data_IF_118724125730
#
_entry.id   IF_118724125730
#
_cell.length_a   1.000
_cell.length_b   1.000
_cell.length_c   1.000
_cell.angle_alpha   90.00
_cell.angle_beta   90.00
_cell.angle_gamma   90.00
#
_symmetry.space_group_name_H-M   'P 1'
#
loop_
_entity.id
_entity.type
_entity.pdbx_description
1 polymer ?
#
# COMPACT_ATOMS: atom_id res chain seq x y z
N UNK A 1 -18.63 7.31 -5.33
CA UNK A 1 -18.45 8.21 -6.93
C UNK A 1 -17.28 8.39 -7.45
N UNK A 2 -17.10 8.31 -8.71
CA UNK A 2 -15.79 8.20 -9.42
C UNK A 2 -16.28 8.99 -10.90
N UNK A 3 -15.60 9.74 -11.29
CA UNK A 3 -15.53 10.20 -12.88
C UNK A 3 -14.90 9.52 -14.23
N UNK A 4 -14.59 8.08 -13.81
CA UNK A 4 -14.46 7.32 -14.66
C UNK A 4 -15.11 7.11 -15.79
N UNK A 5 -14.55 6.07 -16.75
CA UNK A 5 -15.16 6.03 -18.05
C UNK A 5 -16.69 5.36 -17.72
N UNK A 6 -17.39 5.10 -16.73
CA UNK A 6 -18.40 4.58 -16.62
C UNK A 6 -18.36 3.04 -16.55
N UNK A 7 -19.15 2.36 -15.66
CA UNK A 7 -19.39 1.07 -16.13
C UNK A 7 -20.12 0.45 -17.51
N UNK A 8 -19.63 -0.42 -18.18
CA UNK A 8 -20.40 -0.50 -19.33
C UNK A 8 -21.73 -1.02 -19.75
N UNK A 9 -22.89 -0.24 -20.53
CA UNK A 9 -24.29 -0.12 -20.47
C UNK A 9 -24.65 -1.64 -21.81
N UNK A 10 -23.96 -1.35 -21.99
CA UNK A 10 -24.07 -2.71 -23.27
C UNK A 10 -24.65 -4.00 -23.01
N UNK A 11 -24.86 -4.87 -23.74
CA UNK A 11 -25.78 -6.35 -23.29
C UNK A 11 -24.20 -6.74 -23.43
N UNK A 12 -24.24 -7.54 -22.79
CA UNK A 12 -23.14 -8.94 -22.53
C UNK A 12 -23.03 -9.80 -23.52
N UNK A 13 -22.12 -9.94 -24.45
CA UNK A 13 -22.36 -10.91 -25.14
C UNK A 13 -22.55 -12.29 -24.51
N UNK A 14 -21.66 -12.69 -23.70
CA UNK A 14 -22.14 -14.38 -23.48
C UNK A 14 -23.39 -14.56 -22.60
N UNK A 15 -24.26 -13.80 -22.05
CA UNK A 15 -25.07 -13.47 -20.81
C UNK A 15 -26.18 -13.11 -20.96
N UNK A 16 -26.29 -12.13 -22.34
CA UNK A 16 -28.07 -11.42 -22.92
C UNK A 16 -28.32 -10.50 -22.20
N UNK A 17 -27.45 -9.93 -21.35
CA UNK A 17 -28.01 -9.06 -19.98
C UNK A 17 -27.04 -8.04 -20.26
N UNK A 18 -27.75 -6.86 -19.87
CA UNK A 18 -26.77 -5.64 -19.22
C UNK A 18 -25.25 -5.99 -18.78
N UNK A 19 -24.20 -5.43 -19.36
CA UNK A 19 -22.80 -5.88 -18.83
C UNK A 19 -23.06 -5.10 -17.09
N UNK A 20 -23.35 -4.06 -16.74
CA UNK A 20 -23.71 -3.81 -15.54
C UNK A 20 -24.26 -4.51 -14.46
N UNK A 21 -25.65 -5.04 -14.93
CA UNK A 21 -26.14 -6.14 -14.30
C UNK A 21 -25.07 -7.52 -13.92
N UNK A 22 -24.72 -8.01 -15.44
CA UNK A 22 -23.47 -8.91 -15.11
C UNK A 22 -22.16 -8.56 -13.79
N UNK A 23 -21.89 -7.29 -13.57
CA UNK A 23 -20.95 -7.17 -13.02
C UNK A 23 -21.01 -7.50 -11.61
N UNK A 24 -22.75 -6.74 -11.43
CA UNK A 24 -23.38 -6.86 -9.92
C UNK A 24 -23.54 -7.96 -9.41
N UNK A 25 -23.72 -8.89 -10.34
CA UNK A 25 -25.11 -9.89 -9.60
C UNK A 25 -24.36 -11.39 -9.83
N UNK A 26 -22.97 -11.49 -10.87
CA UNK A 26 -22.24 -12.62 -11.36
C UNK A 26 -20.98 -12.66 -10.47
N UNK A 27 -20.82 -13.49 -10.17
CA UNK A 27 -18.90 -13.99 -9.23
C UNK A 27 -18.83 -14.37 -10.42
N UNK A 28 -17.26 -13.34 -10.58
CA UNK A 28 -15.86 -13.58 -11.48
C UNK A 28 -16.69 -13.05 -12.54
N UNK A 29 -17.25 -12.14 -13.16
CA UNK A 29 -17.45 -11.11 -14.58
C UNK A 29 -16.81 -9.96 -14.26
N UNK A 30 -16.08 -9.91 -13.93
CA UNK A 30 -14.91 -8.86 -14.08
C UNK A 30 -14.48 -8.57 -15.25
N UNK A 31 -14.01 -7.08 -15.59
CA UNK A 31 -13.63 -6.53 -16.75
C UNK A 31 -12.53 -6.56 -16.61
N UNK A 32 -11.67 -6.70 -15.90
CA UNK A 32 -10.00 -7.00 -15.29
C UNK A 32 -9.42 -8.08 -15.78
N UNK A 33 -10.79 -9.19 -16.03
CA UNK A 33 -10.02 -10.38 -16.86
C UNK A 33 -9.94 -10.58 -18.48
N UNK A 34 -8.76 -10.65 -19.12
CA UNK A 34 -8.34 -10.55 -20.60
C UNK A 34 -8.04 -9.38 -21.28
N UNK A 35 -7.45 -8.93 -20.16
CA UNK A 35 -5.95 -7.75 -21.01
C UNK A 35 -6.33 -6.82 -22.00
N UNK A 36 -7.10 -5.78 -21.67
CA UNK A 36 -8.13 -4.80 -22.47
C UNK A 36 -8.28 -3.44 -21.61
N UNK A 37 -8.51 -3.56 -20.23
CA UNK A 37 -9.43 -2.54 -19.89
C UNK A 37 -8.78 -1.71 -18.84
N UNK A 38 -7.63 -2.27 -18.16
CA UNK A 38 -6.88 -2.13 -17.03
C UNK A 38 -5.40 -2.38 -17.02
N UNK A 39 -4.16 -1.68 -16.49
CA UNK A 39 -3.02 -1.88 -17.10
C UNK A 39 -2.45 -2.73 -15.96
N UNK A 40 -2.93 -1.97 -14.38
CA UNK A 40 -2.55 -2.62 -12.99
C UNK A 40 -4.11 -2.65 -12.40
N UNK A 41 -4.25 -3.65 -11.61
CA UNK A 41 -5.28 -3.96 -10.80
C UNK A 41 -5.10 -4.82 -9.72
N UNK A 42 -5.83 -4.21 -8.30
CA UNK A 42 -5.76 -5.06 -7.03
C UNK A 42 -7.07 -5.80 -7.21
N UNK A 43 -8.30 -5.86 -8.02
CA UNK A 43 -8.84 -6.83 -7.46
C UNK A 43 -9.00 -8.16 -8.98
N UNK A 44 -8.46 -9.23 -8.23
CA UNK A 44 -8.05 -10.49 -9.07
C UNK A 44 -9.15 -11.34 -9.30
N UNK A 45 -9.96 -11.17 -8.60
CA UNK A 45 -11.63 -12.14 -8.36
C UNK A 45 -12.37 -11.79 -8.82
N UNK A 46 -12.87 -10.77 -9.42
CA UNK A 46 -14.03 -10.15 -10.05
C UNK A 46 -14.80 -10.21 -9.19
N UNK A 47 -15.48 -10.17 -7.90
CA UNK A 47 -15.86 -10.56 -7.04
C UNK A 47 -16.90 -9.50 -5.99
N UNK A 48 -15.57 -8.31 -5.79
CA UNK A 48 -15.85 -7.52 -4.66
C UNK A 48 -17.46 -6.77 -5.34
N UNK A 49 -17.85 -6.49 -6.52
CA UNK A 49 -19.16 -5.62 -7.05
C UNK A 49 -20.06 -6.46 -6.56
N UNK A 50 -20.38 -7.70 -6.80
CA UNK A 50 -21.02 -8.65 -6.59
C UNK A 50 -21.71 -9.13 -4.93
N UNK A 51 -20.34 -9.07 -4.05
CA UNK A 51 -20.48 -9.22 -3.23
C UNK A 51 -20.97 -8.01 -2.30
N UNK A 52 -20.61 -6.63 -2.65
CA UNK A 52 -21.13 -5.55 -1.93
C UNK A 52 -22.42 -5.82 -2.48
N UNK A 53 -23.22 -5.99 -3.29
CA UNK A 53 -24.61 -5.95 -4.01
C UNK A 53 -25.28 -7.22 -2.80
N UNK A 54 -24.69 -8.32 -2.82
CA UNK A 54 -24.82 -9.72 -2.10
C UNK A 54 -25.52 -9.43 -0.80
N UNK A 55 -24.14 -8.27 -0.35
CA UNK A 55 -24.05 -7.67 1.67
C UNK A 55 -25.09 -6.82 1.92
N UNK A 56 -26.06 -6.22 0.78
CA UNK A 56 -26.95 -5.06 1.02
C UNK A 56 -28.08 -4.92 0.83
N UNK A 57 -28.86 -4.63 1.47
CA UNK A 57 -30.44 -5.12 1.82
C UNK A 57 -31.18 -3.95 0.63
N UNK A 58 -29.89 -2.88 -0.08
CA UNK A 58 -30.53 -2.10 -0.75
C UNK A 58 -29.18 -1.80 -1.37
N UNK A 59 -28.77 -2.20 -2.94
CA UNK A 59 -27.91 -1.00 -3.97
C UNK A 59 -28.11 -0.44 -5.24
N UNK A 60 -28.09 0.34 -5.48
CA UNK A 60 -27.85 1.33 -6.81
C UNK A 60 -27.03 1.62 -7.24
N UNK A 61 -26.91 1.72 -8.45
CA UNK A 61 -25.81 2.00 -9.35
C UNK A 61 -26.30 2.99 -10.39
N UNK A 62 -25.90 4.20 -10.36
CA UNK A 62 -25.97 5.16 -11.98
C UNK A 62 -24.89 5.29 -12.55
N UNK A 63 -24.76 5.42 -13.50
CA UNK A 63 -23.91 4.76 -15.03
C UNK A 63 -24.45 6.37 -15.59
N UNK A 64 -23.49 7.20 -15.77
CA UNK A 64 -23.25 8.30 -16.70
C UNK A 64 -22.01 8.06 -17.94
N UNK A 65 -22.81 7.43 -18.69
CA UNK A 65 -22.05 6.61 -20.09
C UNK A 65 -22.73 7.17 -21.40
N UNK A 66 -21.98 7.24 -22.34
CA UNK A 66 -22.74 8.01 -23.68
C UNK A 66 -23.79 8.89 -24.42
N UNK A 67 -23.35 10.06 -22.87
CA UNK A 67 -24.56 11.10 -23.17
C UNK A 67 -25.65 10.96 -22.18
N UNK A 68 -25.69 9.74 -21.54
CA UNK A 68 -27.04 9.05 -21.03
C UNK A 68 -26.56 9.03 -19.53
N UNK A 69 -27.53 8.90 -18.32
CA UNK A 69 -27.60 8.75 -17.37
C UNK A 69 -28.47 7.10 -17.05
N UNK A 70 -27.54 6.17 -17.04
CA UNK A 70 -28.42 4.82 -15.99
C UNK A 70 -28.72 4.48 -14.99
N UNK A 71 -29.99 3.90 -14.51
CA UNK A 71 -29.91 3.62 -13.25
C UNK A 71 -30.22 1.81 -13.31
N UNK A 72 -29.69 0.96 -12.19
CA UNK A 72 -30.35 -0.50 -12.11
C UNK A 72 -30.84 -0.43 -10.21
N UNK A 73 -31.27 -0.52 -9.86
CA UNK A 73 -31.43 -1.13 -8.45
C UNK A 73 -31.45 -3.15 -8.14
N UNK A 74 -30.75 -2.93 -7.33
CA UNK A 74 -30.65 -4.26 -6.79
C UNK A 74 -31.37 -4.64 -4.89
N UNK A 75 -31.32 -5.76 -4.41
CA UNK A 75 -31.41 -6.39 -2.97
C UNK A 75 -31.06 -7.60 -2.64
N UNK A 76 -29.97 -7.47 -1.71
CA UNK A 76 -29.10 -8.58 -1.20
C UNK A 76 -29.09 -10.00 -2.88
N UNK A 77 -28.49 -9.12 -3.55
CA UNK A 77 -27.60 -9.48 -4.84
C UNK A 77 -28.89 -9.71 -5.88
N UNK A 78 -30.00 -9.60 -5.50
CA UNK A 78 -31.44 -10.16 -6.66
C UNK A 78 -31.45 -8.83 -7.31
N UNK A 79 -31.74 -8.90 -8.68
CA UNK A 79 -32.15 -7.44 -9.62
C UNK A 79 -33.53 -6.99 -8.76
N UNK A 80 -34.31 -5.82 -8.62
CA UNK A 80 -35.13 -5.26 -8.48
C UNK A 80 -35.68 -4.62 -9.47
N UNK A 81 -34.95 -3.82 -10.30
CA UNK A 81 -35.23 -3.32 -11.32
C UNK A 81 -34.31 -3.50 -12.97
N UNK A 82 -35.00 -3.19 -13.84
CA UNK A 82 -33.98 -2.92 -15.27
C UNK A 82 -33.32 -2.14 -15.20
N UNK A 83 -32.15 -2.26 -16.07
CA UNK A 83 -31.10 -0.99 -16.09
C UNK A 83 -32.34 0.17 -17.11
N UNK A 84 -32.22 1.47 -16.43
CA UNK A 84 -33.58 2.29 -16.85
C UNK A 84 -32.53 3.43 -17.59
N UNK A 85 -32.53 4.05 -18.64
CA UNK A 85 -32.10 5.33 -18.83
C UNK A 85 -32.95 6.32 -18.27
N UNK A 86 -32.49 7.24 -17.26
CA UNK A 86 -33.60 8.35 -16.46
C UNK A 86 -32.92 9.34 -16.82
N UNK A 87 -32.11 10.14 -17.75
CA UNK A 87 -32.16 11.10 -18.02
C UNK A 87 -30.45 11.16 -19.19
N UNK A 88 -30.25 12.09 -19.62
CA UNK A 88 -29.13 12.69 -20.40
C UNK A 88 -27.93 13.65 -19.31
N UNK A 89 -26.68 13.17 -19.72
CA UNK A 89 -25.19 14.14 -19.10
C UNK A 89 -24.21 13.88 -19.86
N UNK A 90 -23.50 14.96 -19.82
CA UNK A 90 -22.42 15.27 -20.17
C UNK A 90 -21.16 14.40 -19.32
N UNK A 91 -20.23 14.32 -19.52
CA UNK A 91 -19.21 12.96 -18.77
C UNK A 91 -19.51 11.58 -18.83
N UNK A 92 -18.56 11.22 -17.64
CA UNK A 92 -18.81 10.19 -17.60
C UNK A 92 -18.52 9.83 -16.27
N UNK A 93 -19.00 8.63 -15.72
CA UNK A 93 -18.46 8.05 -13.95
C UNK A 93 -19.40 7.28 -13.79
N UNK A 94 -18.95 6.66 -12.34
CA UNK A 94 -20.15 5.46 -11.84
C UNK A 94 -20.39 6.24 -10.00
N UNK A 95 -22.03 5.97 -10.01
CA UNK A 95 -21.78 6.58 -8.15
C UNK A 95 -22.90 4.94 -8.04
N UNK A 96 -21.98 4.56 -7.22
CA UNK A 96 -23.12 3.25 -6.46
C UNK A 96 -23.07 3.55 -4.89
N UNK A 97 -24.41 3.49 -4.76
CA UNK A 97 -25.17 3.54 -3.40
C UNK A 97 -25.65 2.57 -3.08
N UNK A 98 -25.02 1.92 -1.39
CA UNK A 98 -25.49 0.49 -0.69
C UNK A 98 -25.45 0.88 0.33
N UNK A 99 -26.37 0.45 0.82
CA UNK A 99 -27.28 0.01 2.12
C UNK A 99 -26.67 -1.49 3.00
N UNK A 100 -25.53 -1.40 3.94
CA UNK A 100 -25.66 -2.99 4.74
C UNK A 100 -26.89 -3.64 5.27
N UNK A 101 -26.83 -4.98 5.08
CA UNK A 101 -27.75 -5.68 5.40
C UNK A 101 -28.03 -5.85 6.93
N UNK A 102 -28.66 -5.99 7.77
CA UNK A 102 -28.95 -5.27 9.10
C UNK A 102 -28.95 -7.09 9.45
N UNK A 103 -29.20 -8.06 8.93
CA UNK A 103 -29.74 -9.27 8.97
C UNK A 103 -28.37 -10.09 8.72
N UNK A 104 -27.76 -9.63 8.37
CA UNK A 104 -26.11 -10.17 8.26
C UNK A 104 -24.77 -9.24 8.33
N UNK A 105 -25.00 -8.18 9.25
CA UNK A 105 -23.97 -7.35 9.77
C UNK A 105 -24.43 -7.23 11.00
N UNK A 106 -23.87 -7.47 12.25
CA UNK A 106 -24.02 -6.93 13.59
C UNK A 106 -24.18 -5.60 13.59
N UNK A 107 -23.34 -4.75 12.99
CA UNK A 107 -22.69 -3.14 12.76
C UNK A 107 -22.71 -3.03 11.57
N UNK A 108 -23.85 -2.02 11.60
CA UNK A 108 -23.67 -1.30 9.90
C UNK A 108 -23.27 0.31 10.04
N UNK A 109 -23.05 0.76 11.16
CA UNK A 109 -22.60 2.06 11.20
C UNK A 109 -21.01 2.18 10.61
N UNK A 110 -21.02 2.85 9.60
CA UNK A 110 -19.29 3.06 9.48
C UNK A 110 -19.04 4.44 10.35
N UNK A 111 -17.46 3.97 10.66
CA UNK A 111 -16.37 4.22 11.64
C UNK A 111 -15.62 5.44 10.55
N UNK A 112 -15.58 6.68 10.54
CA UNK A 112 -15.04 7.98 9.85
C UNK A 112 -13.56 7.88 9.78
N UNK A 113 -13.26 7.37 10.91
CA UNK A 113 -11.60 7.56 11.17
C UNK A 113 -10.96 6.23 10.04
N UNK A 114 -11.79 5.04 10.85
CA UNK A 114 -11.20 4.39 9.62
C UNK A 114 -11.52 4.37 7.95
N UNK A 115 -12.00 4.76 7.88
CA UNK A 115 -12.39 5.44 6.58
C UNK A 115 -11.42 6.39 5.81
N UNK A 116 -11.41 7.17 6.65
CA UNK A 116 -10.15 8.31 6.63
C UNK A 116 -9.34 7.85 6.44
N UNK A 117 -8.63 7.08 7.10
CA UNK A 117 -7.04 6.60 7.11
C UNK A 117 -6.94 5.82 5.90
N UNK A 118 -7.80 4.28 5.51
CA UNK A 118 -7.62 4.12 4.30
C UNK A 118 -7.74 4.75 2.88
N UNK A 119 -8.74 5.61 2.92
CA UNK A 119 -9.25 6.58 1.54
C UNK A 119 -7.40 7.66 1.70
N UNK A 120 -6.89 8.21 2.93
CA UNK A 120 -5.92 9.01 2.90
C UNK A 120 -4.68 8.08 2.20
N UNK A 121 -4.45 6.73 2.88
CA UNK A 121 -3.20 6.18 2.10
C UNK A 121 -3.75 5.51 0.83
N UNK A 122 -4.84 5.71 0.10
CA UNK A 122 -5.01 5.26 -1.61
C UNK A 122 -4.91 6.56 -1.95
N UNK A 123 -5.20 7.57 -1.64
CA UNK A 123 -4.27 9.27 -2.16
C UNK A 123 -3.25 9.43 -2.13
N UNK A 124 -2.73 8.71 -1.14
CA UNK A 124 -0.98 9.00 -1.06
C UNK A 124 -0.12 7.81 -2.11
N UNK A 125 -1.22 6.77 -2.43
CA UNK A 125 -0.60 5.58 -3.20
C UNK A 125 -0.77 6.14 -4.33
N UNK A 126 -1.89 6.80 -5.41
CA UNK A 126 -2.39 7.64 -6.15
C UNK A 126 -1.77 9.07 -6.26
N UNK A 127 -0.82 9.62 -7.01
CA UNK A 127 -0.04 10.88 -7.22
C UNK A 127 -1.49 11.52 -8.15
N UNK A 128 -2.06 12.80 -7.49
CA UNK A 128 -2.69 13.27 -7.91
C UNK A 128 -4.68 13.37 -8.37
N UNK A 129 -4.56 11.96 -7.43
CA UNK A 129 -6.34 11.46 -7.38
C UNK A 129 -6.55 12.29 -6.00
N UNK A 130 -8.08 12.57 -5.97
CA UNK A 130 -8.73 13.80 -5.11
C UNK A 130 -10.07 12.68 -4.53
N UNK A 131 -9.87 12.90 -3.38
CA UNK A 131 -10.77 11.18 -2.80
C UNK A 131 -11.97 12.66 -1.69
N UNK A 132 -12.70 12.82 -1.79
CA UNK A 132 -13.77 13.57 -0.57
C UNK A 132 -13.63 12.82 -0.01
N UNK A 133 -13.77 12.76 1.61
CA UNK A 133 -14.85 11.57 1.85
C UNK A 133 -15.99 13.05 3.46
N UNK A 134 -16.86 12.58 2.84
CA UNK A 134 -18.30 13.50 3.16
C UNK A 134 -19.12 12.57 3.97
N UNK A 135 -19.22 12.60 5.51
CA UNK A 135 -20.20 12.36 6.69
C UNK A 135 -21.44 13.51 6.60
N UNK A 136 -22.69 12.90 6.48
CA UNK A 136 -24.05 13.61 6.78
C UNK A 136 -24.88 13.03 8.05
N UNK A 137 -24.34 12.67 8.51
CA UNK A 137 -25.20 11.62 9.44
C UNK A 137 -25.90 12.58 10.32
N UNK A 138 -24.95 13.93 10.78
CA UNK A 138 -25.10 14.77 12.07
C UNK A 138 -25.12 16.14 10.95
N UNK A 139 -26.18 17.06 12.29
CA UNK A 139 -26.53 18.16 11.32
C UNK A 139 -25.87 18.93 10.73
N UNK A 140 -24.66 18.81 11.64
CA UNK A 140 -22.49 19.49 10.74
C UNK A 140 -22.06 18.22 9.84
N UNK A 141 -22.04 18.96 8.83
CA UNK A 141 -21.36 18.20 7.44
C UNK A 141 -19.89 17.87 7.99
N UNK A 142 -19.52 16.78 8.45
CA UNK A 142 -18.18 16.65 8.39
C UNK A 142 -17.33 16.49 6.95
N UNK A 143 -16.57 17.04 6.58
CA UNK A 143 -15.95 16.96 5.20
C UNK A 143 -14.47 16.89 5.00
N UNK A 144 -14.11 15.79 4.77
CA UNK A 144 -12.06 15.79 4.30
C UNK A 144 -11.72 15.58 3.05
N UNK A 145 -10.84 16.09 2.39
CA UNK A 145 -10.57 16.12 0.90
C UNK A 145 -9.31 15.25 1.17
N UNK A 146 -8.87 14.34 0.03
CA UNK A 146 -7.40 13.58 0.31
C UNK A 146 -6.86 13.75 -1.10
N UNK A 147 -6.07 15.00 -1.10
CA UNK A 147 -4.97 15.07 -2.16
C UNK A 147 -3.86 15.23 -2.43
N UNK A 148 -2.81 14.15 -2.54
CA UNK A 148 -1.54 14.28 -2.58
C UNK A 148 -0.13 13.96 -3.81
N UNK A 149 0.08 15.26 -3.99
CA UNK A 149 0.53 15.53 -5.07
C UNK A 149 2.06 14.68 -5.29
N UNK A 150 2.81 14.63 -4.11
CA UNK A 150 3.79 14.01 -3.68
C UNK A 150 3.75 12.72 -3.38
N UNK A 151 2.25 11.93 -3.68
CA UNK A 151 2.58 10.34 -3.55
C UNK A 151 3.49 9.80 -2.14
N UNK A 152 3.95 8.77 -1.83
CA UNK A 152 4.56 8.24 -1.21
C UNK A 152 5.40 8.97 -0.42
N UNK A 153 6.21 9.91 -1.30
CA UNK A 153 7.00 10.67 -0.61
C UNK A 153 6.48 11.99 0.37
N UNK A 154 5.19 12.18 0.40
CA UNK A 154 4.52 12.94 0.98
C UNK A 154 4.12 11.94 2.01
N UNK A 155 3.36 10.43 1.68
CA UNK A 155 3.21 9.39 2.31
C UNK A 155 4.19 9.32 3.98
N UNK A 156 5.42 9.33 3.74
CA UNK A 156 6.46 9.12 4.81
C UNK A 156 6.80 10.03 5.50
N UNK A 157 6.86 11.48 5.38
CA UNK A 157 6.62 12.77 5.36
C UNK A 157 5.60 12.70 6.93
N UNK A 158 3.93 12.50 6.28
CA UNK A 158 3.23 12.28 7.26
C UNK A 158 3.26 11.46 8.12
N UNK A 159 3.83 10.07 7.89
CA UNK A 159 4.20 9.09 9.07
C UNK A 159 5.27 8.95 10.32
N UNK A 160 5.99 10.54 9.74
CA UNK A 160 6.94 11.07 10.63
C UNK A 160 6.77 12.30 11.22
N UNK A 161 5.67 13.30 10.76
CA UNK A 161 4.66 13.96 11.21
C UNK A 161 5.33 14.75 13.06
N UNK A 162 5.27 13.59 13.96
CA UNK A 162 5.38 13.65 15.12
C UNK A 162 6.85 13.27 15.87
N UNK A 163 7.97 12.88 15.00
CA UNK A 163 9.35 12.36 15.02
C UNK A 163 9.86 13.55 14.61
N UNK A 164 11.31 13.10 15.72
CA UNK A 164 12.42 14.46 14.92
C UNK A 164 13.06 13.34 13.76
N UNK A 165 13.05 14.28 12.84
CA UNK A 165 13.72 13.17 11.39
C UNK A 165 14.90 14.01 11.81
N UNK A 166 16.08 12.77 10.95
CA UNK A 166 17.12 12.88 10.87
C UNK A 166 17.70 13.60 9.54
N UNK A 167 16.76 14.05 8.90
CA UNK A 167 16.78 14.54 7.60
C UNK A 167 15.77 15.03 6.89
N UNK A 168 15.68 16.13 6.16
CA UNK A 168 14.54 17.01 5.41
C UNK A 168 13.74 16.37 4.96
N UNK A 169 14.31 16.20 4.25
CA UNK A 169 13.52 15.43 2.65
C UNK A 169 13.20 13.96 2.93
N UNK A 170 12.28 12.69 2.43
CA UNK A 170 12.39 11.52 1.99
C UNK A 170 13.80 11.42 0.82
N UNK A 171 14.15 10.14 1.07
CA UNK A 171 14.39 9.26 0.06
C UNK A 171 13.29 9.04 -0.65
N UNK A 172 13.38 9.41 -2.39
CA UNK A 172 12.71 8.95 -3.09
C UNK A 172 13.28 8.34 -4.35
N UNK A 173 13.04 6.44 -4.71
CA UNK A 173 13.34 5.98 -5.41
C UNK A 173 12.12 5.50 -6.22
N UNK A 174 11.85 5.41 -7.54
CA UNK A 174 11.14 4.86 -8.42
C UNK A 174 11.93 4.57 -10.10
N UNK A 175 11.02 3.52 -10.53
CA UNK A 175 11.65 2.64 -11.73
C UNK A 175 10.95 1.84 -12.37
N UNK A 176 11.12 1.18 -13.23
CA UNK A 176 10.47 0.17 -14.05
C UNK A 176 11.31 -0.96 -14.66
N UNK A 177 11.22 -1.63 -14.00
CA UNK A 177 11.97 -3.47 -14.74
C UNK A 177 11.28 -4.38 -14.38
N UNK A 178 11.46 -5.01 -16.05
CA UNK A 178 10.71 -6.41 -16.64
C UNK A 178 8.98 -5.53 -16.80
N UNK A 179 8.47 -4.70 -16.71
CA UNK A 179 6.71 -4.53 -16.82
C UNK A 179 6.53 -4.37 -14.95
N UNK A 180 7.69 -4.68 -14.42
CA UNK A 180 7.42 -4.04 -12.72
C UNK A 180 7.85 -2.39 -12.20
N UNK A 181 6.47 -2.02 -12.03
CA UNK A 181 6.55 -0.39 -11.42
C UNK A 181 6.67 -0.81 -9.75
N UNK A 182 8.26 0.30 -9.42
CA UNK A 182 8.64 -0.11 -8.19
C UNK A 182 8.82 1.46 -7.12
N UNK A 183 8.31 1.64 -6.71
CA UNK A 183 8.51 3.10 -6.08
C UNK A 183 8.88 2.95 -4.41
N UNK A 184 9.93 3.44 -4.08
CA UNK A 184 9.97 3.79 -2.78
C UNK A 184 10.37 4.88 -2.02
N UNK A 185 9.66 5.19 -0.94
CA UNK A 185 10.57 6.51 -0.16
C UNK A 185 10.59 6.29 1.33
N UNK A 186 12.04 6.75 1.80
CA UNK A 186 12.33 5.96 3.25
C UNK A 186 12.83 7.42 4.03
N UNK A 187 12.68 7.41 5.35
CA UNK A 187 13.45 8.89 5.97
C UNK A 187 13.62 7.92 7.33
N UNK A 188 14.77 8.51 7.68
CA UNK A 188 15.21 8.06 9.44
C UNK A 188 14.45 9.45 10.40
N UNK A 189 14.42 8.44 11.74
CA UNK A 189 13.93 9.53 12.52
C UNK A 189 14.90 9.10 14.07
N UNK A 190 14.95 10.10 15.28
CA UNK A 190 15.93 9.63 16.46
C UNK A 190 15.25 8.31 17.05
N UNK A 191 14.20 8.04 16.83
CA UNK A 191 13.28 6.52 17.14
C UNK A 191 14.16 5.58 17.21
N UNK A 192 13.59 4.55 17.69
CA UNK A 192 14.70 2.80 17.90
C UNK A 192 13.85 1.69 17.03
N UNK A 193 12.74 2.36 16.72
CA UNK A 193 11.61 1.21 15.41
C UNK A 193 11.65 1.26 13.86
N UNK A 194 11.50 0.57 13.77
CA UNK A 194 11.07 0.05 12.06
C UNK A 194 9.67 -0.25 11.89
N UNK A 195 9.84 1.01 10.86
CA UNK A 195 8.27 0.95 10.04
C UNK A 195 8.07 1.12 8.86
N UNK A 196 7.77 -0.25 8.17
CA UNK A 196 7.85 -0.17 6.42
C UNK A 196 6.50 -1.06 6.44
N UNK A 197 5.63 0.03 5.93
CA UNK A 197 4.69 0.14 4.89
C UNK A 197 4.71 -0.89 3.49
N UNK A 198 3.93 -1.51 3.21
CA UNK A 198 4.24 -2.29 1.72
C UNK A 198 2.95 -2.81 0.88
N UNK A 199 3.03 -2.34 0.11
CA UNK A 199 2.21 -2.36 -1.28
C UNK A 199 2.56 -2.90 -2.46
N UNK A 200 1.29 -3.50 -2.94
CA UNK A 200 0.89 -4.73 -4.02
C UNK A 200 -0.05 -4.10 -4.81
N UNK A 201 -0.07 -3.42 -6.02
CA UNK A 201 -1.33 -2.79 -6.63
C UNK A 201 -2.38 -1.87 -5.63
N UNK A 202 -1.72 -1.34 -4.80
CA UNK A 202 -2.44 -0.67 -3.77
C UNK A 202 -3.10 -1.42 -3.17
N UNK A 203 -2.80 -2.86 -2.80
CA UNK A 203 -3.50 -3.45 -1.36
C UNK A 203 -2.04 -3.51 -0.32
N UNK A 204 -2.43 -3.39 0.66
CA UNK A 204 -1.46 -3.06 1.58
C UNK A 204 -1.40 -4.62 2.04
N UNK A 205 0.03 -5.11 2.10
CA UNK A 205 0.52 -6.41 2.38
C UNK A 205 1.38 -5.92 3.65
N UNK A 206 0.58 -6.25 4.81
CA UNK A 206 0.75 -6.59 5.98
C UNK A 206 1.63 -7.67 6.36
N UNK A 207 1.89 -8.31 5.74
CA UNK A 207 2.70 -9.63 5.89
C UNK A 207 3.72 -9.86 5.38
N UNK A 208 4.18 -8.36 4.37
CA UNK A 208 5.06 -8.22 3.42
C UNK A 208 5.13 -8.70 2.43
N UNK A 209 6.56 -9.60 2.17
CA UNK A 209 6.44 -10.57 0.46
C UNK A 209 7.95 -10.19 -0.16
N UNK A 210 8.18 -10.86 -1.30
CA UNK A 210 8.63 -10.67 -1.78
C UNK A 210 9.49 -9.04 -2.39
N UNK A 211 8.65 -7.85 -2.69
CA UNK A 211 9.01 -6.81 -2.67
C UNK A 211 9.79 -6.40 -1.22
N UNK A 212 9.31 -6.73 -0.19
CA UNK A 212 10.23 -6.01 1.10
C UNK A 212 11.37 -6.43 1.52
N UNK A 213 11.37 -8.21 0.96
CA UNK A 213 12.66 -9.03 1.01
C UNK A 213 13.17 -8.19 0.54
N UNK A 214 13.23 -7.78 -0.98
CA UNK A 214 14.25 -7.03 -1.98
C UNK A 214 14.23 -5.64 -1.61
N UNK A 215 14.01 -5.02 -0.87
CA UNK A 215 13.96 -3.37 -0.35
C UNK A 215 14.83 -4.02 1.14
N UNK A 216 14.91 -4.70 1.66
CA UNK A 216 15.49 -5.16 2.70
C UNK A 216 16.84 -5.40 2.34
N UNK A 217 17.15 -6.30 1.38
CA UNK A 217 18.30 -6.58 1.12
C UNK A 217 19.10 -5.41 0.23
N UNK A 218 18.07 -4.78 -0.51
CA UNK A 218 19.02 -3.84 -1.19
C UNK A 218 19.90 -2.92 -0.17
N UNK A 219 19.01 -2.68 0.67
CA UNK A 219 19.00 -1.44 2.01
C UNK A 219 20.19 -1.69 2.69
N UNK A 220 20.26 -2.51 2.76
CA UNK A 220 21.23 -3.28 3.91
C UNK A 220 22.97 -3.65 3.14
N UNK A 221 22.92 -4.01 2.11
CA UNK A 221 24.02 -4.08 0.98
C UNK A 221 24.75 -2.77 0.67
N UNK A 222 23.46 -1.71 -0.20
CA UNK A 222 24.13 0.01 -0.08
C UNK A 222 24.69 0.62 1.04
N UNK A 223 24.21 0.28 2.51
CA UNK A 223 24.62 0.96 3.40
C UNK A 223 26.27 0.38 3.77
N UNK A 224 25.80 -0.61 3.70
CA UNK A 224 27.54 -1.17 3.77
C UNK A 224 28.12 -0.78 2.85
N UNK A 225 28.27 -0.91 1.58
CA UNK A 225 28.85 -0.56 0.53
C UNK A 225 29.16 0.63 0.69
N UNK A 226 28.33 1.86 0.84
CA UNK A 226 28.51 3.26 0.74
C UNK A 226 29.65 3.21 2.42
N UNK A 227 29.18 2.45 3.72
CA UNK A 227 30.08 3.35 4.97
C UNK A 227 31.62 2.65 4.37
N UNK A 228 31.51 1.73 3.92
CA UNK A 228 33.24 1.34 3.57
C UNK A 228 34.01 1.90 2.30
N UNK A 229 33.36 2.21 0.94
CA UNK A 229 33.61 3.62 0.74
C UNK A 229 33.93 4.74 0.52
N UNK A 230 33.06 5.00 1.60
CA UNK A 230 33.26 6.69 1.93
C UNK A 230 34.05 6.51 3.33
N UNK A 231 34.70 5.69 3.97
CA UNK A 231 35.16 5.52 5.55
C UNK A 231 34.78 5.23 6.62
N UNK A 232 33.35 5.13 6.32
CA UNK A 232 33.01 5.26 7.69
C UNK A 232 32.79 3.73 8.46
N UNK A 233 32.96 2.76 7.28
CA UNK A 233 33.07 1.48 7.65
C UNK A 233 34.54 1.11 7.62
N UNK A 234 35.52 0.36 8.71
CA UNK A 234 37.27 0.03 8.00
C UNK A 234 36.84 -1.43 7.45
N UNK A 235 37.63 -1.55 6.85
CA UNK A 235 37.74 -3.03 6.58
C UNK A 235 38.06 -4.00 7.03
N UNK A 236 38.42 -4.03 8.22
CA UNK A 236 38.27 -4.61 9.34
C UNK A 236 37.06 -4.76 10.27
N UNK A 237 36.33 -4.19 10.05
CA UNK A 237 34.79 -3.61 10.62
C UNK A 237 34.03 -4.95 10.52
N UNK A 238 32.99 -5.49 11.13
CA UNK A 238 32.24 -6.57 10.80
C UNK A 238 30.91 -5.11 9.81
N UNK A 239 30.53 -6.09 8.70
CA UNK A 239 29.21 -5.72 8.18
C UNK A 239 28.12 -5.07 9.24
N UNK A 240 27.39 -4.08 8.79
CA UNK A 240 26.17 -3.57 9.97
C UNK A 240 24.88 -4.73 9.22
N UNK A 241 24.30 -5.10 10.68
CA UNK A 241 23.29 -6.19 10.01
C UNK A 241 21.74 -4.90 9.85
N UNK A 242 21.04 -5.52 9.23
CA UNK A 242 19.68 -5.27 8.21
C UNK A 242 19.08 -4.07 9.96
N UNK A 243 18.93 -5.37 11.03
CA UNK A 243 18.23 -4.79 12.09
C UNK A 243 19.25 -2.92 12.55
N UNK A 244 20.36 -3.36 12.90
CA UNK A 244 21.11 -2.02 12.48
C UNK A 244 20.99 -1.03 11.74
N UNK A 245 20.48 -1.27 10.09
CA UNK A 245 20.42 0.11 9.57
C UNK A 245 18.70 -0.13 9.41
N UNK A 246 18.12 -0.69 10.04
CA UNK A 246 17.08 0.26 9.70
C UNK A 246 16.15 0.66 11.56
N UNK A 247 17.15 0.70 12.45
CA UNK A 247 16.81 1.77 13.37
C UNK A 247 16.26 2.48 13.41
N UNK A 248 15.09 3.37 13.60
CA UNK A 248 14.35 4.10 13.17
C UNK A 248 14.30 4.63 11.60
N UNK A 249 13.91 3.59 11.00
CA UNK A 249 13.22 4.03 9.60
C UNK A 249 11.85 3.96 9.35
N UNK A 250 11.58 4.71 8.43
CA UNK A 250 9.91 4.74 8.11
C UNK A 250 10.37 4.58 6.57
N UNK A 251 9.82 3.84 6.28
CA UNK A 251 9.59 3.45 4.65
C UNK A 251 8.38 2.84 4.16
N UNK A 252 8.08 3.05 2.72
CA UNK A 252 7.16 2.66 1.93
C UNK A 252 7.19 2.32 1.14
N UNK A 253 7.21 1.16 0.46
CA UNK A 253 7.63 0.28 -0.53
C UNK A 253 6.29 0.36 -1.38
N UNK A 254 6.27 0.29 -2.74
CA UNK A 254 5.12 0.37 -3.32
C UNK A 254 5.16 -0.35 -4.64
N UNK A 255 4.24 -1.21 -5.61
CA UNK A 255 4.80 -1.88 -6.59
C UNK A 255 3.48 -2.26 -7.57
N UNK A 256 3.97 -1.95 -8.59
CA UNK A 256 2.46 -2.21 -9.65
C UNK A 256 2.96 -3.12 -10.37
N UNK A 257 2.18 -4.18 -10.51
CA UNK A 257 2.66 -5.80 -11.60
C UNK A 257 1.21 -6.31 -12.20
N UNK A 258 1.43 -6.73 -13.00
CA UNK A 258 0.16 -6.58 -14.06
C UNK A 258 -0.54 -8.30 -13.51
N UNK A 259 0.05 -9.14 -13.30
CA UNK A 259 -0.30 -10.32 -12.57
C UNK A 259 0.35 -10.61 -10.73
N UNK A 260 -0.35 -9.93 -10.08
CA UNK A 260 0.06 -10.14 -8.57
C UNK A 260 -0.42 -11.61 -8.15
N UNK A 261 0.74 -12.14 -7.43
CA UNK A 261 0.43 -13.45 -6.91
C UNK A 261 0.86 -13.10 -5.36
N UNK A 262 -0.58 -13.81 -4.62
CA UNK A 262 -0.89 -13.58 -3.02
C UNK A 262 -0.83 -14.45 -2.33
N UNK A 263 -0.17 -14.93 -1.49
CA UNK A 263 -0.38 -15.58 -0.45
C UNK A 263 -1.78 -15.54 0.35
N UNK A 264 -2.82 -16.28 -0.25
CA UNK A 264 -4.28 -16.44 0.27
C UNK A 264 -5.48 -15.20 -0.03
N UNK A 265 -6.27 -15.49 -0.14
CA UNK A 265 -7.49 -14.60 -0.08
C UNK A 265 -6.99 -12.89 0.25
N UNK A 266 -6.71 -13.37 1.76
CA UNK A 266 -6.69 -11.48 2.19
C UNK A 266 -5.69 -10.76 1.23
N UNK A 267 -4.89 -11.72 0.66
CA UNK A 267 -3.87 -10.33 -0.09
C UNK A 267 -2.59 -10.24 1.02
N UNK A 268 -2.39 -10.70 2.30
CA UNK A 268 -1.38 -10.09 3.00
C UNK A 268 -0.12 -10.09 2.85
N UNK A 269 0.56 -10.89 1.92
CA UNK A 269 1.56 -11.20 1.20
C UNK A 269 2.06 -11.66 0.15
N UNK A 270 2.73 -10.67 -0.83
CA UNK A 270 3.01 -10.83 -2.33
C UNK A 270 3.90 -11.86 -2.61
N UNK A 271 3.92 -12.95 -3.49
CA UNK A 271 4.45 -13.61 -3.72
C UNK A 271 5.29 -14.08 -4.70
N UNK A 272 5.27 -12.85 -5.66
CA UNK A 272 6.30 -12.85 -7.12
C UNK A 272 7.48 -12.97 -6.76
N UNK A 273 8.36 -14.05 -7.16
CA UNK A 273 9.45 -14.00 -6.96
C UNK A 273 10.18 -13.02 -7.72
N UNK A 274 9.83 -12.83 -9.14
CA UNK A 274 10.54 -11.62 -9.88
C UNK A 274 10.65 -10.14 -9.24
N UNK A 275 9.67 -10.13 -8.30
CA UNK A 275 9.59 -8.49 -7.79
C UNK A 275 10.61 -8.14 -7.12
N UNK A 276 10.87 -9.46 -6.24
CA UNK A 276 12.21 -9.34 -5.53
C UNK A 276 13.27 -8.93 -6.23
N UNK A 277 13.70 -9.35 -7.24
CA UNK A 277 15.00 -9.01 -8.10
C UNK A 277 14.41 -7.12 -8.54
N UNK A 278 13.31 -6.97 -9.01
CA UNK A 278 13.03 -5.33 -9.32
C UNK A 278 13.03 -4.56 -8.79
N UNK A 279 12.62 -5.12 -7.16
CA UNK A 279 12.56 -3.90 -5.91
C UNK A 279 14.48 -3.86 -5.34
N UNK A 280 15.11 -4.97 -5.01
CA UNK A 280 16.29 -4.87 -5.09
C UNK A 280 17.27 -3.83 -6.01
N UNK A 281 17.28 -4.14 -7.17
CA UNK A 281 17.83 -3.38 -8.36
C UNK A 281 17.68 -2.00 -7.92
N UNK A 282 16.44 -1.67 -8.27
CA UNK A 282 15.88 0.05 -8.76
C UNK A 282 16.29 0.49 -7.15
N UNK A 283 15.98 -0.06 -6.14
CA UNK A 283 16.43 0.24 -4.71
C UNK A 283 17.90 0.59 -5.01
N UNK A 284 18.62 -0.57 -5.29
CA UNK A 284 19.81 -0.75 -4.47
C UNK A 284 20.17 0.84 -5.48
N UNK A 285 20.05 0.87 -6.95
CA UNK A 285 20.76 2.21 -7.89
C UNK A 285 20.48 3.45 -7.08
N UNK A 286 19.17 3.28 -6.68
CA UNK A 286 18.28 4.82 -6.65
C UNK A 286 18.87 5.25 -5.39
N UNK A 287 19.26 4.25 -3.98
CA UNK A 287 19.50 4.62 -2.92
C UNK A 287 21.05 4.84 -2.77
N UNK A 288 21.93 4.01 -3.54
CA UNK A 288 23.39 4.48 -3.50
C UNK A 288 23.70 5.73 -4.61
N UNK A 289 22.87 6.07 -5.46
CA UNK A 289 23.00 7.55 -6.37
C UNK A 289 22.42 8.87 -5.21
N UNK A 290 20.93 8.71 -4.60
CA UNK A 290 20.98 9.39 -3.83
C UNK A 290 22.12 9.86 -2.69
N UNK A 291 22.54 8.98 -2.10
CA UNK A 291 23.47 9.18 -0.90
C UNK A 291 24.54 9.28 -1.53
N UNK A 292 25.15 9.28 -2.55
CA UNK A 292 26.42 9.94 -3.10
C UNK A 292 26.06 11.57 -3.41
N UNK A 293 24.72 11.43 -3.97
CA UNK A 293 24.53 13.03 -4.11
C UNK A 293 24.32 14.31 -2.54
N UNK A 294 24.14 13.28 -1.48
CA UNK A 294 23.73 13.75 -0.48
C UNK A 294 24.57 13.23 0.67
N UNK A 295 26.37 13.54 0.48
CA UNK A 295 26.91 12.82 1.47
C UNK A 295 26.48 13.34 2.95
N UNK A 296 26.54 14.22 3.57
CA UNK A 296 25.63 14.50 4.82
C UNK A 296 24.37 13.78 5.51
N UNK A 297 23.81 13.41 4.34
CA UNK A 297 22.46 12.23 4.76
C UNK A 297 23.04 10.74 4.99
N UNK A 298 23.61 10.22 3.97
CA UNK A 298 24.32 9.20 3.98
C UNK A 298 25.34 9.06 4.99
N UNK A 299 25.69 10.38 5.77
CA UNK A 299 27.20 9.86 7.25
C UNK A 299 25.66 9.75 8.22
N UNK A 300 25.01 10.64 8.61
CA UNK A 300 23.67 10.81 9.27
C UNK A 300 23.65 9.23 9.56
N UNK A 301 22.76 8.91 8.91
CA UNK A 301 22.24 7.39 8.48
C UNK A 301 23.67 6.37 8.99
N UNK A 302 24.60 6.14 8.14
CA UNK A 302 25.49 5.32 9.23
C UNK A 302 25.92 5.65 10.11
N UNK A 303 26.18 6.74 10.59
CA UNK A 303 26.16 7.08 12.15
C UNK A 303 25.23 6.73 12.96
N UNK A 304 24.18 6.81 12.57
CA UNK A 304 23.07 6.15 13.72
C UNK A 304 23.24 4.55 13.46
N UNK A 305 23.40 4.03 12.23
CA UNK A 305 23.60 2.36 11.90
C UNK A 305 24.51 1.94 13.18
N UNK A 306 25.61 2.68 12.87
CA UNK A 306 26.65 2.37 13.83
C UNK A 306 26.38 2.06 15.21
N UNK A 307 25.88 3.32 15.82
CA UNK A 307 25.54 3.67 17.44
C UNK A 307 24.31 2.25 17.86
N UNK A 308 23.28 2.13 16.65
CA UNK A 308 22.47 1.10 17.10
C UNK A 308 23.28 -0.66 17.21
N UNK A 309 24.50 -0.55 16.11
CA UNK A 309 25.73 -1.86 16.11
C UNK A 309 25.93 -1.95 17.70
N UNK A 310 27.07 -1.04 17.62
CA UNK A 310 27.36 -0.71 19.36
C UNK A 310 26.60 -1.25 20.31
N UNK A 311 25.28 -0.50 20.42
CA UNK A 311 24.37 -0.56 21.85
C UNK A 311 23.83 -2.23 21.75
N UNK A 312 23.76 -3.18 20.25
CA UNK A 312 23.65 -4.39 20.45
C UNK A 312 24.91 -4.81 20.83
N UNK A 313 25.65 -4.72 20.97
CA UNK A 313 27.29 -5.88 21.27
C UNK A 313 27.18 -5.29 22.18
N UNK A 314 27.04 -4.08 23.01
CA UNK A 314 27.38 -3.68 24.45
C UNK A 314 26.13 -4.83 25.37
N UNK A 315 24.58 -4.91 24.71
CA UNK A 315 23.72 -5.45 25.04
C UNK A 315 23.88 -7.34 25.50
N UNK A 316 25.06 -7.42 24.13
CA UNK A 316 25.02 -9.37 23.93
C UNK A 316 25.84 -9.70 25.21
N UNK A 317 27.36 -8.42 24.87
CA UNK A 317 28.47 -8.75 26.11
C UNK A 317 27.55 -8.98 27.30
N UNK A 318 26.87 -7.79 27.86
CA UNK A 318 26.36 -8.08 29.17
C UNK A 318 25.28 -9.36 29.13
N UNK A 319 24.74 -9.55 28.62
CA UNK A 319 24.08 -10.79 28.77
C UNK A 319 24.45 -12.47 28.67
N UNK A 320 25.99 -12.49 28.01
CA UNK A 320 26.57 -13.17 28.44
C UNK A 320 27.60 -13.36 29.74
N UNK A 321 27.98 -12.04 30.10
CA UNK A 321 28.56 -12.35 31.46
C UNK A 321 27.89 -12.62 32.46
N UNK A 322 26.54 -12.03 32.27
CA UNK A 322 25.37 -12.65 33.50
C UNK A 322 25.09 -13.94 33.14
N UNK A 323 25.10 -14.37 31.53
CA UNK A 323 25.07 -15.93 32.61
C UNK A 323 25.99 -17.05 32.55
N UNK A 324 27.77 -16.41 32.50
CA UNK A 324 28.43 -17.04 32.70
C UNK A 324 28.47 -17.26 34.03
N UNK A 325 28.58 -15.80 34.84
CA UNK A 325 28.32 -15.81 36.39
C UNK A 325 27.40 -16.88 37.06
N UNK A 326 25.63 -16.75 36.39
CA UNK A 326 25.30 -17.76 36.90
C UNK A 326 25.77 -19.59 37.10
N UNK A 327 26.07 -19.60 35.78
CA UNK A 327 26.16 -20.89 35.72
C UNK A 327 28.04 -21.25 36.44
N UNK A 328 28.76 -20.11 36.84
CA UNK A 328 29.80 -20.45 37.43
C UNK A 328 29.20 -20.79 39.38
N UNK A 329 27.98 -19.66 40.07
CA UNK A 329 27.68 -19.74 41.20
C UNK A 329 26.94 -21.49 41.28
N UNK A 330 26.18 -21.87 39.48
CA UNK A 330 25.43 -22.85 40.37
C UNK A 330 26.81 -24.34 40.32
N UNK A 331 27.82 -23.74 39.85
CA UNK A 331 28.92 -25.25 39.93
C UNK A 331 29.46 -25.31 41.28
N UNK A 332 29.27 -24.62 41.94
CA UNK A 332 29.94 -24.55 43.61
C UNK A 332 28.80 -25.70 44.33
N UNK A 333 29.70 -26.54 44.94
CA UNK A 333 29.21 -27.76 46.03
C UNK A 333 28.10 -27.18 46.89
#
# INVERSE_FOLDING_TARGET
>A
VDDGRGMPVGIHPKMGKPTVEVIMTVLHAGGKFGGGGYKVSGGLHGVGASVVNALSELCEVIVTRDGYVWKQSYKRGAVLTGLEKIGEAEGSGTKVHFKPDHEIFEETEYDFEILSQRLRELAFLNKGINIPLIDEREDEVKEEVYHYEGGIKSFVSYLNRNKEVLHDEPIYVEGLKDGIAVEVSLQYHDGFNENIFTFANNIDTVEGGTHLAGFKTALTRVMNDYGRRFGHLKESDKNLSGDDIREGLTAVVSVKISEPQFEGQTKTKLGNSEVRSAVDSISGEGISTFLEENPEVGKIIIEKALLASRAREAARRARELTRKSVLERSSLP
#
